data_IF_442435708655
#
_entry.id   IF_442435708655
#
_cell.length_a   1.000
_cell.length_b   1.000
_cell.length_c   1.000
_cell.angle_alpha   90.00
_cell.angle_beta   90.00
_cell.angle_gamma   90.00
#
_symmetry.space_group_name_H-M   'P 1'
#
loop_
_entity.id
_entity.type
_entity.pdbx_description
1 polymer ?
#
# COMPACT_ATOMS: atom_id res chain seq x y z
N UNK A 1 2.49 -7.51 16.10
CA UNK A 1 0.81 -7.38 14.60
C UNK A 1 1.84 -6.63 13.50
N UNK A 2 2.67 -5.69 13.60
CA UNK A 2 2.88 -4.93 12.17
C UNK A 2 3.80 -5.77 11.23
N UNK A 3 4.29 -7.10 11.45
CA UNK A 3 4.69 -8.09 10.68
C UNK A 3 3.49 -8.77 9.34
N UNK A 4 2.59 -9.02 10.12
CA UNK A 4 1.31 -9.23 8.88
C UNK A 4 1.06 -7.91 8.28
N UNK A 5 0.98 -7.11 8.45
CA UNK A 5 0.49 -5.48 7.87
C UNK A 5 1.80 -6.12 6.73
N UNK A 6 3.43 -5.82 6.24
CA UNK A 6 3.73 -5.90 5.90
C UNK A 6 3.69 -7.33 4.78
N UNK A 7 3.58 -8.19 4.93
CA UNK A 7 3.38 -9.30 4.16
C UNK A 7 1.99 -9.16 3.60
N UNK A 8 0.82 -8.97 4.24
CA UNK A 8 -0.33 -8.48 3.22
C UNK A 8 -0.46 -7.34 1.81
N UNK A 9 0.82 -6.60 2.28
CA UNK A 9 0.91 -5.50 1.56
C UNK A 9 1.96 -6.19 0.44
N UNK A 10 2.70 -6.66 0.87
CA UNK A 10 3.81 -7.77 -0.09
C UNK A 10 3.35 -8.58 -1.13
N UNK A 11 2.11 -9.26 -0.26
CA UNK A 11 1.41 -10.30 -1.27
C UNK A 11 0.47 -9.72 -2.01
N UNK A 12 -0.05 -8.16 -2.00
CA UNK A 12 -0.80 -7.54 -2.69
C UNK A 12 -0.21 -6.94 -3.93
N UNK A 13 1.28 -6.46 -3.92
CA UNK A 13 1.86 -6.14 -4.76
C UNK A 13 2.80 -7.28 -5.80
N UNK A 14 3.48 -8.48 -5.56
CA UNK A 14 4.35 -8.83 -6.02
C UNK A 14 4.52 -10.22 -6.08
N UNK A 15 4.72 -10.88 -4.93
CA UNK A 15 4.95 -12.55 -4.33
C UNK A 15 4.79 -12.90 -3.61
N UNK A 16 4.26 -14.13 -3.63
CA UNK A 16 4.43 -15.62 -2.85
C UNK A 16 3.25 -15.48 -1.41
N UNK A 17 1.74 -15.39 -1.58
CA UNK A 17 1.12 -15.41 -0.61
C UNK A 17 -0.58 -15.14 -1.41
N UNK A 18 -1.46 -16.36 -0.30
CA UNK A 18 -3.06 -16.49 -0.70
C UNK A 18 -3.34 -14.54 -0.45
N UNK A 19 -3.93 -13.73 -1.62
CA UNK A 19 -4.47 -13.13 -1.23
C UNK A 19 -5.76 -12.61 -0.58
N UNK A 20 -5.43 -12.19 0.75
CA UNK A 20 -6.65 -11.78 1.65
C UNK A 20 -8.47 -11.53 0.85
N UNK A 21 -9.10 -11.94 0.69
CA UNK A 21 -10.70 -11.45 0.34
C UNK A 21 -10.62 -10.17 0.44
N UNK A 22 -10.68 -9.81 1.20
CA UNK A 22 -10.43 -8.08 2.19
C UNK A 22 -8.85 -8.00 2.69
N UNK A 23 -8.55 -6.70 2.38
CA UNK A 23 -7.51 -6.25 3.10
C UNK A 23 -7.91 -5.09 3.94
N UNK A 24 -7.30 -5.11 5.39
CA UNK A 24 -7.85 -4.06 6.30
C UNK A 24 -6.95 -2.52 5.43
N UNK A 25 -7.52 -2.06 5.81
CA UNK A 25 -7.44 -0.23 5.82
C UNK A 25 -5.72 0.09 6.43
N UNK A 26 -6.16 -0.11 7.63
CA UNK A 26 -5.36 -0.26 8.58
C UNK A 26 -3.72 -1.35 8.35
N UNK A 27 -3.72 -2.43 7.65
CA UNK A 27 -2.69 -3.17 7.95
C UNK A 27 -2.22 -2.10 6.20
N UNK A 28 -2.57 -1.86 5.25
CA UNK A 28 -2.33 -0.90 4.17
C UNK A 28 -1.48 0.30 5.02
N UNK A 29 -2.17 0.97 5.95
CA UNK A 29 -1.63 1.91 5.93
C UNK A 29 0.21 1.89 6.86
N UNK A 30 -0.03 0.54 7.66
CA UNK A 30 0.99 0.04 8.35
C UNK A 30 1.76 -0.56 7.21
N UNK A 31 1.86 -1.08 6.18
CA UNK A 31 2.63 -1.76 5.45
C UNK A 31 3.62 -0.33 4.74
N UNK A 32 2.72 0.60 4.31
CA UNK A 32 3.35 1.49 4.00
C UNK A 32 4.61 2.46 4.32
N UNK A 33 3.69 2.33 5.90
CA UNK A 33 4.65 3.33 6.44
C UNK A 33 5.99 2.19 6.95
N UNK A 34 5.90 0.86 7.11
CA UNK A 34 6.97 0.67 7.12
C UNK A 34 7.92 0.41 5.76
N UNK A 35 7.38 0.11 4.79
CA UNK A 35 7.87 0.17 3.69
C UNK A 35 8.81 1.73 3.64
N UNK A 36 8.34 2.80 4.50
CA UNK A 36 9.32 4.04 4.73
C UNK A 36 8.42 4.85 3.74
N UNK A 37 7.09 4.66 3.53
CA UNK A 37 6.57 5.90 3.34
C UNK A 37 5.78 7.15 4.04
N UNK A 38 5.78 7.94 3.89
CA UNK A 38 4.59 9.06 4.87
C UNK A 38 3.49 9.08 4.18
N UNK A 39 2.80 9.00 5.52
CA UNK A 39 0.79 9.24 4.72
C UNK A 39 0.70 10.23 5.72
N UNK A 40 0.28 10.87 4.66
CA UNK A 40 -1.20 12.12 4.53
C UNK A 40 -2.29 12.41 4.94
N UNK A 41 -2.62 12.60 6.17
CA UNK A 41 -4.12 12.69 5.75
C UNK A 41 -4.39 14.50 4.26
N UNK A 42 -5.43 14.02 3.54
CA UNK A 42 -5.69 15.11 2.74
C UNK A 42 -7.31 15.41 2.46
N UNK A 43 -7.97 16.88 2.26
CA UNK A 43 -9.75 16.13 2.31
C UNK A 43 -10.45 15.34 2.33
N UNK A 44 -11.26 15.01 3.53
CA UNK A 44 -11.95 14.15 3.63
C UNK A 44 -11.37 12.94 4.23
N UNK A 45 -11.91 11.57 2.90
CA UNK A 45 -10.84 10.24 3.42
C UNK A 45 -10.02 10.09 2.55
N UNK A 46 -9.25 10.77 2.11
CA UNK A 46 -7.93 10.83 1.08
C UNK A 46 -6.91 10.97 2.05
N UNK A 47 -5.82 9.72 1.72
CA UNK A 47 -4.06 9.57 1.99
C UNK A 47 -3.29 9.81 1.29
N UNK A 48 -2.54 10.52 1.08
CA UNK A 48 -1.35 10.65 0.44
C UNK A 48 -0.29 10.22 0.97
N UNK A 49 0.40 9.03 0.06
CA UNK A 49 1.50 8.47 0.27
C UNK A 49 2.66 8.51 -0.35
N UNK A 50 3.48 9.88 0.26
CA UNK A 50 4.46 9.93 -0.24
C UNK A 50 5.60 9.29 0.09
N UNK A 51 6.38 8.72 -1.45
CA UNK A 51 7.64 7.71 -1.09
C UNK A 51 8.19 8.47 -0.07
N UNK A 52 9.29 7.67 0.50
CA UNK A 52 11.13 8.10 0.76
C UNK A 52 11.62 8.92 -0.25
N UNK A 53 12.35 9.70 -0.16
CA UNK A 53 13.15 11.10 -0.64
C UNK A 53 13.99 10.28 -1.73
N UNK A 54 14.42 8.98 -1.73
CA UNK A 54 15.14 8.10 -2.15
C UNK A 54 14.36 7.55 -3.71
N UNK A 55 13.19 7.54 -3.69
CA UNK A 55 12.24 7.01 -4.86
C UNK A 55 11.58 8.37 -6.07
N UNK A 56 12.17 8.06 -7.47
CA UNK A 56 11.98 9.47 -7.97
C UNK A 56 9.94 9.42 -8.72
N UNK A 57 9.38 8.40 -7.35
CA UNK A 57 8.15 8.33 -8.15
C UNK A 57 7.17 9.30 -7.27
N UNK A 58 6.28 9.39 -8.13
CA UNK A 58 4.89 10.27 -7.52
C UNK A 58 3.95 10.02 -6.53
N UNK A 59 4.13 10.72 -5.70
CA UNK A 59 2.96 10.40 -4.32
C UNK A 59 2.07 9.63 -4.57
N UNK A 60 1.53 8.92 -4.07
CA UNK A 60 0.02 8.49 -4.48
C UNK A 60 -1.21 8.63 -3.24
N UNK A 61 -2.27 9.09 -3.65
CA UNK A 61 -3.69 9.43 -3.14
C UNK A 61 -4.17 8.33 -3.45
N UNK A 62 -5.15 8.03 -2.00
CA UNK A 62 -5.93 7.07 -2.38
C UNK A 62 -7.21 7.27 -1.24
N UNK A 63 -8.27 6.83 -0.97
CA UNK A 63 -9.85 6.98 -1.04
C UNK A 63 -9.59 5.73 0.25
N UNK A 64 -9.30 6.21 1.56
CA UNK A 64 -10.22 5.30 2.10
C UNK A 64 -11.69 4.42 2.31
N UNK A 65 -11.64 3.45 2.33
CA UNK A 65 -12.72 2.66 2.14
C UNK A 65 -13.59 3.07 3.31
N UNK A 66 -14.94 3.47 3.05
CA UNK A 66 -16.11 3.49 4.15
C UNK A 66 -15.82 2.03 5.20
N UNK A 67 -15.76 0.99 4.59
CA UNK A 67 -15.92 0.11 5.14
C UNK A 67 -14.91 -0.38 6.46
N UNK A 68 -13.71 0.36 6.04
CA UNK A 68 -12.27 0.06 6.58
C UNK A 68 -11.58 -1.30 5.89
N UNK A 69 -12.01 -1.97 4.73
CA UNK A 69 -11.80 -3.12 3.78
C UNK A 69 -11.77 -2.07 2.49
N UNK A 70 -10.47 -2.85 1.63
CA UNK A 70 -10.20 -2.78 0.56
C UNK A 70 -10.62 -4.30 0.18
N UNK A 71 -11.19 -4.41 -0.93
CA UNK A 71 -11.95 -5.86 -1.76
C UNK A 71 -11.11 -6.47 -3.21
N UNK A 72 -10.95 -7.20 -3.15
CA UNK A 72 -10.14 -7.87 -4.41
C UNK A 72 -10.19 -6.94 -5.46
N UNK A 73 -11.29 -6.22 -5.50
CA UNK A 73 -11.23 -5.53 -7.04
C UNK A 73 -10.33 -3.76 -6.97
N UNK A 74 -10.54 -3.69 -5.24
CA UNK A 74 -10.03 -2.12 -5.04
C UNK A 74 -8.44 -2.52 -4.76
N UNK A 75 -7.97 -3.85 -4.11
CA UNK A 75 -6.86 -4.11 -3.93
C UNK A 75 -5.99 -4.28 -5.66
N UNK A 76 -6.79 -5.03 -6.31
CA UNK A 76 -6.10 -5.08 -8.20
C UNK A 76 -5.84 -3.61 -8.71
N UNK A 77 -6.98 -2.60 -8.24
CA UNK A 77 -7.03 -1.54 -8.91
C UNK A 77 -5.34 -0.56 -7.75
N UNK A 78 -5.87 -1.11 -6.87
CA UNK A 78 -4.40 -0.14 -5.82
C UNK A 78 -3.03 -0.59 -6.74
N UNK A 79 -2.99 -2.14 -7.15
CA UNK A 79 -1.60 -2.62 -7.51
C UNK A 79 -1.25 -1.86 -8.72
N UNK A 80 -2.58 -1.84 -9.65
CA UNK A 80 -2.51 -1.08 -11.30
C UNK A 80 -1.65 0.54 -10.56
N UNK A 81 -2.09 1.16 -9.59
CA UNK A 81 -1.82 2.71 -9.47
C UNK A 81 -0.26 2.28 -9.14
N UNK A 82 -0.10 1.78 -8.19
CA UNK A 82 1.50 1.01 -7.52
C UNK A 82 2.43 0.95 -8.80
N UNK A 83 2.00 -0.08 -9.92
CA UNK A 83 2.53 -0.05 -11.06
C UNK A 83 2.81 1.50 -11.60
N UNK A 84 1.60 1.67 -12.02
CA UNK A 84 1.48 2.84 -13.07
C UNK A 84 2.51 4.46 -12.18
N UNK A 85 2.42 4.25 -10.79
CA UNK A 85 3.31 5.39 -10.55
C UNK A 85 4.76 4.73 -9.94
N UNK A 86 5.33 3.57 -10.89
CA UNK A 86 6.52 2.96 -10.44
C UNK A 86 6.86 2.14 -9.41
N UNK A 87 6.10 2.40 -8.49
CA UNK A 87 6.71 1.69 -7.36
C UNK A 87 6.33 0.06 -7.21
N UNK A 88 7.74 -0.42 -7.93
CA UNK A 88 7.74 -2.05 -8.05
C UNK A 88 8.48 -2.42 -6.31
N UNK A 89 7.70 -3.80 -6.05
CA UNK A 89 7.28 -4.64 -5.10
C UNK A 89 8.94 -4.36 -4.72
N UNK A 90 10.10 -4.83 -5.63
CA UNK A 90 11.22 -5.02 -5.64
C UNK A 90 12.66 -4.01 -4.72
N UNK A 91 11.44 -3.04 -4.71
CA UNK A 91 11.96 -2.08 -3.60
C UNK A 91 11.61 -2.01 -2.07
N UNK A 92 11.07 -2.94 -1.92
CA UNK A 92 10.39 -3.28 -0.35
C UNK A 92 11.32 -4.86 -0.33
N UNK A 93 11.05 -5.76 -0.81
CA UNK A 93 11.83 -7.38 -0.92
C UNK A 93 12.80 -6.88 -0.42
N UNK A 94 13.78 -5.96 -0.52
CA UNK A 94 15.30 -6.01 0.09
C UNK A 94 15.38 -5.03 1.35
N UNK A 95 14.52 -4.68 1.82
CA UNK A 95 14.68 -3.91 3.34
C UNK A 95 14.04 -4.64 4.71
N UNK A 96 13.52 -5.86 4.35
CA UNK A 96 12.59 -6.93 5.39
C UNK A 96 13.77 -7.26 5.91
#
# INVERSE_FOLDING_TARGET
>A
MATRALNTFTSLLGSGGQRPAQLAWTDLLHGMSRAGFTVRRCRGTRRRFCPPNNITHGALTLREPPSGFLDRRAQAKLKRKFHAVGLDYRFFANRI
#
